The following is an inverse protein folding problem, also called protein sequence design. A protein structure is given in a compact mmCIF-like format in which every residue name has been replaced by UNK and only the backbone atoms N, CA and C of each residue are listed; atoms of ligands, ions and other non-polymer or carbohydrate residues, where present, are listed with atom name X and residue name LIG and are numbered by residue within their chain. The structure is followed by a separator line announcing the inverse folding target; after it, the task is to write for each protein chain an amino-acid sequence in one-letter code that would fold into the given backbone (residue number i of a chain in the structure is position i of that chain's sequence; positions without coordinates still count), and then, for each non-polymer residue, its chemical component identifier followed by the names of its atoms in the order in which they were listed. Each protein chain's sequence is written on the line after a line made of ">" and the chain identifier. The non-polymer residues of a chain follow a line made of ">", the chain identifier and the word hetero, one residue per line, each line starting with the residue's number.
data_IF_366973091737
#
_entry.id   IF_366973091737
#
_cell.length_a   1.000
_cell.length_b   1.000
_cell.length_c   1.000
_cell.angle_alpha   90.00
_cell.angle_beta   90.00
_cell.angle_gamma   90.00
#
_symmetry.space_group_name_H-M   'P 1'
#
loop_
_entity.id
_entity.type
_entity.pdbx_description
1 polymer ?
#
# COMPACT_ATOMS: atom_id res chain seq x y z
N UNK A 1 -31.31 11.69 35.25
CA UNK A 1 -31.66 11.48 34.02
C UNK A 1 -31.28 11.59 32.55
N UNK A 2 -31.02 13.25 32.45
CA UNK A 2 -31.26 13.23 31.13
C UNK A 2 -29.75 13.12 30.65
N UNK A 3 -28.74 13.55 31.48
CA UNK A 3 -26.93 12.60 31.32
C UNK A 3 -27.26 11.05 30.88
N UNK A 4 -27.68 10.16 31.49
CA UNK A 4 -27.89 8.75 31.04
C UNK A 4 -28.47 8.51 29.97
N UNK A 5 -29.51 9.26 29.44
CA UNK A 5 -30.11 9.45 28.18
C UNK A 5 -29.20 9.64 26.92
N UNK A 6 -28.28 11.10 27.09
CA UNK A 6 -27.35 11.23 26.09
C UNK A 6 -26.10 10.00 26.25
N UNK A 7 -25.92 9.43 27.14
CA UNK A 7 -24.42 8.46 27.24
C UNK A 7 -25.70 6.73 26.78
N UNK A 8 -26.56 6.88 26.73
CA UNK A 8 -27.90 5.49 26.50
C UNK A 8 -27.45 5.58 24.66
N UNK A 9 -27.81 6.89 24.39
CA UNK A 9 -28.27 7.54 23.04
C UNK A 9 -26.57 6.99 22.07
N UNK A 10 -25.63 7.37 23.30
CA UNK A 10 -24.05 7.84 22.50
C UNK A 10 -23.98 5.79 22.24
N UNK A 11 -24.10 5.31 23.36
CA UNK A 11 -24.06 3.83 23.38
C UNK A 11 -25.50 2.92 22.17
N UNK A 12 -26.25 3.54 22.04
CA UNK A 12 -27.06 2.80 21.23
C UNK A 12 -26.78 2.89 19.71
N UNK A 13 -25.60 4.23 19.44
CA UNK A 13 -25.75 4.44 17.74
C UNK A 13 -24.63 3.47 17.27
N UNK A 14 -23.70 3.11 18.56
CA UNK A 14 -22.26 2.31 18.53
C UNK A 14 -22.32 0.57 17.50
N UNK A 15 -23.92 0.31 17.75
CA UNK A 15 -24.20 -1.24 17.17
C UNK A 15 -23.56 -1.55 15.88
N UNK A 16 -24.15 -0.76 14.97
CA UNK A 16 -24.66 -1.17 13.59
C UNK A 16 -23.30 -0.89 12.28
N UNK A 17 -22.90 -2.02 12.36
CA UNK A 17 -21.51 -2.47 11.28
C UNK A 17 -20.22 -1.05 11.10
N UNK A 18 -19.62 -1.13 12.18
CA UNK A 18 -18.52 -0.14 12.00
C UNK A 18 -17.16 -0.57 11.15
N UNK A 19 -17.68 -1.90 10.15
CA UNK A 19 -16.80 -2.13 9.26
C UNK A 19 -17.46 -1.41 7.95
N UNK A 20 -18.53 -1.04 8.16
CA UNK A 20 -19.05 -0.72 6.77
C UNK A 20 -18.28 0.64 5.91
N UNK A 21 -17.39 1.40 6.75
CA UNK A 21 -16.45 2.32 6.25
C UNK A 21 -15.51 2.04 5.51
N UNK A 22 -14.86 0.61 5.50
CA UNK A 22 -13.67 0.32 4.51
C UNK A 22 -14.72 -0.82 3.42
N UNK A 23 -15.64 -0.64 3.86
CA UNK A 23 -16.57 -1.46 2.32
C UNK A 23 -15.97 -2.15 1.10
N UNK A 24 -15.65 -0.55 0.71
CA UNK A 24 -15.00 -0.24 -0.54
C UNK A 24 -13.71 -0.30 -0.96
N UNK A 25 -13.05 0.16 -0.16
CA UNK A 25 -11.47 0.43 0.41
C UNK A 25 -10.87 -0.85 0.32
N UNK A 26 -11.03 -1.83 1.39
CA UNK A 26 -10.20 -3.04 2.03
C UNK A 26 -10.66 -4.07 0.35
N UNK A 27 -11.23 -4.35 -0.50
CA UNK A 27 -11.74 -5.58 -1.26
C UNK A 27 -10.70 -4.57 -2.12
N UNK A 28 -10.58 -3.24 -2.44
CA UNK A 28 -10.44 -2.96 -3.99
C UNK A 28 -8.49 -2.60 -3.75
N UNK A 29 -7.83 -2.58 -2.30
CA UNK A 29 -6.76 -2.67 -1.71
C UNK A 29 -6.04 -4.23 -2.03
N UNK A 30 -7.23 -4.84 -1.67
CA UNK A 30 -6.89 -6.70 -1.61
C UNK A 30 -6.84 -7.02 -2.96
N UNK A 31 -7.53 -6.75 -3.69
CA UNK A 31 -7.44 -6.61 -5.55
C UNK A 31 -6.21 -6.33 -5.73
N UNK A 32 -5.15 -4.77 -5.16
CA UNK A 32 -4.42 -4.35 -6.37
C UNK A 32 -3.04 -5.14 -5.72
N UNK A 33 -2.81 -5.28 -4.37
CA UNK A 33 -1.86 -5.82 -3.51
C UNK A 33 -1.43 -7.04 -3.30
N UNK A 34 -2.50 -7.76 -3.22
CA UNK A 34 -2.81 -9.25 -2.98
C UNK A 34 -3.22 -9.73 -1.47
N UNK A 35 -3.56 -8.59 -0.63
CA UNK A 35 -3.29 -8.65 0.89
C UNK A 35 -4.27 -9.55 0.88
N UNK A 36 -4.40 -10.47 2.44
CA UNK A 36 -5.43 -10.61 3.18
C UNK A 36 -5.82 -9.44 4.10
N UNK A 37 -7.48 -8.88 3.71
CA UNK A 37 -7.75 -7.75 4.33
C UNK A 37 -8.35 -7.62 5.89
N UNK A 38 -8.44 -9.65 6.06
CA UNK A 38 -9.09 -9.41 7.38
C UNK A 38 -9.28 -8.49 8.60
N UNK A 39 -7.71 -8.61 8.90
CA UNK A 39 -7.18 -7.73 9.74
C UNK A 39 -7.35 -6.44 9.74
N UNK A 40 -7.10 -6.13 8.81
CA UNK A 40 -7.25 -4.42 8.97
C UNK A 40 -9.14 -4.36 8.88
N UNK A 41 -9.92 -4.94 8.24
CA UNK A 41 -11.17 -4.69 8.84
C UNK A 41 -12.03 -4.75 10.11
N UNK A 42 -10.97 -5.99 10.56
CA UNK A 42 -11.16 -6.36 12.16
C UNK A 42 -10.67 -5.21 13.47
N UNK A 43 -9.89 -4.37 12.56
CA UNK A 43 -9.55 -3.18 13.04
C UNK A 43 -10.56 -1.95 12.96
N UNK A 44 -10.77 -2.00 11.47
CA UNK A 44 -11.87 -0.86 11.12
C UNK A 44 -12.90 -0.74 12.26
N UNK A 45 -12.94 -2.61 12.28
CA UNK A 45 -14.53 -2.67 13.25
C UNK A 45 -14.74 -2.13 14.93
N UNK A 46 -13.04 -2.10 14.86
CA UNK A 46 -13.00 -1.63 16.61
C UNK A 46 -12.78 -0.47 16.75
N UNK A 47 -12.81 0.15 15.71
CA UNK A 47 -12.78 1.88 15.52
C UNK A 47 -13.99 2.78 15.23
N UNK A 48 -13.90 3.88 15.76
CA UNK A 48 -15.02 5.18 15.28
C UNK A 48 -14.46 5.38 13.71
N UNK A 49 -14.98 5.67 13.08
CA UNK A 49 -14.24 6.25 11.59
C UNK A 49 -14.76 7.80 11.48
N UNK A 50 -14.10 8.80 11.79
CA UNK A 50 -14.82 10.29 11.85
C UNK A 50 -14.82 11.25 10.85
N UNK A 51 -15.40 11.97 10.38
CA UNK A 51 -15.26 12.87 9.17
C UNK A 51 -14.83 14.31 10.12
N UNK A 52 -13.78 14.98 9.92
CA UNK A 52 -13.18 16.29 10.83
C UNK A 52 -14.58 16.95 11.09
N UNK A 53 -14.89 17.38 12.39
CA UNK A 53 -16.06 18.15 12.37
C UNK A 53 -15.24 19.24 13.03
N UNK A 54 -16.19 20.02 13.81
CA UNK A 54 -15.34 21.37 14.99
C UNK A 54 -14.44 21.02 15.80
N UNK A 55 -13.98 19.95 16.20
CA UNK A 55 -12.81 19.33 16.48
C UNK A 55 -11.59 20.17 16.60
N UNK A 56 -11.39 19.98 14.79
CA UNK A 56 -10.54 20.41 13.54
C UNK A 56 -10.24 21.75 13.79
N UNK A 57 -11.58 22.82 14.17
CA UNK A 57 -11.26 23.76 14.35
C UNK A 57 -10.91 24.51 15.73
N UNK A 58 -10.91 23.50 16.81
CA UNK A 58 -9.82 23.59 17.82
C UNK A 58 -8.76 23.47 17.90
N UNK A 59 -8.18 22.81 16.90
CA UNK A 59 -6.17 22.67 16.65
C UNK A 59 -6.14 21.24 17.89
N UNK A 60 -6.57 20.36 17.81
CA UNK A 60 -6.41 19.28 18.38
C UNK A 60 -5.61 18.13 17.62
N UNK A 61 -5.91 18.34 16.25
CA UNK A 61 -5.21 17.53 15.31
C UNK A 61 -4.97 17.71 14.06
N UNK A 62 -3.49 17.32 13.73
CA UNK A 62 -3.09 17.95 12.56
C UNK A 62 -4.04 18.17 11.31
N UNK A 63 -4.37 19.60 10.90
CA UNK A 63 -5.15 20.08 9.60
C UNK A 63 -4.29 19.36 8.40
N UNK A 64 -2.98 19.02 8.34
CA UNK A 64 -2.49 18.57 7.25
C UNK A 64 -2.58 17.15 7.08
N UNK A 65 -2.78 16.42 7.77
CA UNK A 65 -2.73 14.77 7.28
C UNK A 65 -4.04 14.36 6.70
N UNK A 66 -4.04 13.55 5.92
CA UNK A 66 -5.00 12.51 4.91
C UNK A 66 -5.97 12.15 5.75
N UNK A 67 -5.38 11.30 6.67
CA UNK A 67 -5.98 10.80 8.13
C UNK A 67 -5.47 10.98 9.84
N UNK A 68 -5.81 10.91 10.55
CA UNK A 68 -5.95 10.91 11.73
C UNK A 68 -5.88 9.85 12.70
N UNK A 69 -5.28 9.20 13.87
CA UNK A 69 -5.78 8.64 14.51
C UNK A 69 -5.54 9.14 15.87
N UNK A 70 -6.63 8.92 16.85
CA UNK A 70 -6.71 9.30 17.91
C UNK A 70 -7.24 8.38 19.09
N UNK A 71 -6.03 8.05 19.41
CA UNK A 71 -6.26 6.58 20.71
C UNK A 71 -7.21 7.05 22.25
N UNK A 72 -7.03 8.43 22.71
CA UNK A 72 -7.81 8.29 23.42
C UNK A 72 -9.67 8.52 23.30
N UNK A 73 -9.80 8.60 21.99
CA UNK A 73 -10.92 8.94 21.63
C UNK A 73 -11.75 7.67 20.21
N UNK A 74 -10.29 6.92 20.46
CA UNK A 74 -10.44 5.78 19.32
C UNK A 74 -11.29 6.07 18.10
N UNK A 75 -10.73 7.31 17.59
CA UNK A 75 -11.26 7.39 16.28
C UNK A 75 -10.44 7.64 15.02
N UNK A 76 -10.41 7.16 14.03
CA UNK A 76 -9.95 7.78 12.92
C UNK A 76 -10.57 8.86 12.05
N UNK A 77 -9.67 9.58 11.96
CA UNK A 77 -10.73 10.94 11.83
C UNK A 77 -10.26 10.97 9.74
N UNK A 78 -10.59 10.68 8.95
CA UNK A 78 -10.50 11.08 8.06
C UNK A 78 -10.92 11.80 7.06
N UNK A 79 -9.90 12.57 6.18
CA UNK A 79 -10.84 13.84 5.06
C UNK A 79 -11.92 13.57 4.31
N UNK A 80 -12.87 14.46 5.00
CA UNK A 80 -14.44 14.52 4.43
C UNK A 80 -14.70 14.25 2.26
N UNK A 81 -13.31 14.68 2.20
CA UNK A 81 -12.92 14.40 0.62
C UNK A 81 -12.86 12.84 0.21
N UNK A 82 -12.06 12.20 1.34
CA UNK A 82 -12.16 10.42 0.82
C UNK A 82 -13.15 9.78 0.91
N UNK A 83 -14.25 10.47 1.30
CA UNK A 83 -15.65 9.44 1.34
C UNK A 83 -16.56 9.68 0.80
N UNK A 84 -17.15 8.68 0.22
CA UNK A 84 -18.67 8.30 -0.50
C UNK A 84 -19.67 8.25 0.66
N UNK A 85 -20.33 9.98 0.79
CA UNK A 85 -22.05 9.68 1.27
C UNK A 85 -22.80 9.14 0.31
N UNK A 86 -24.09 7.55 0.97
CA UNK A 86 -24.93 7.73 0.61
C UNK A 86 -25.86 7.57 1.78
N UNK A 87 -26.77 8.60 1.79
CA UNK A 87 -28.06 8.37 2.83
C UNK A 87 -27.20 8.92 4.13
N UNK A 88 -26.56 9.95 4.17
CA UNK A 88 -25.78 10.52 5.28
C UNK A 88 -24.71 9.65 5.88
N UNK A 89 -24.52 8.43 5.54
CA UNK A 89 -23.40 7.48 5.68
C UNK A 89 -22.46 6.94 4.72
N UNK A 90 -21.18 7.96 5.37
CA UNK A 90 -19.77 7.86 4.70
C UNK A 90 -18.72 6.38 4.50
N UNK A 91 -18.52 6.27 3.04
CA UNK A 91 -18.13 5.07 3.26
C UNK A 91 -16.74 5.71 2.75
N UNK A 92 -15.29 5.18 2.85
CA UNK A 92 -13.84 5.36 2.07
C UNK A 92 -14.46 4.85 0.54
N UNK A 93 -13.42 5.92 -0.52
CA UNK A 93 -13.38 5.52 -1.38
C UNK A 93 -12.11 4.30 -1.58
N UNK A 94 -13.13 3.30 -2.65
CA UNK A 94 -12.16 2.56 -3.48
C UNK A 94 -10.71 3.13 -3.88
N UNK A 95 -9.70 2.27 -4.31
CA UNK A 95 -8.25 2.66 -4.93
C UNK A 95 -8.87 3.31 -6.38
N UNK A 96 -9.49 2.63 -7.06
CA UNK A 96 -10.28 3.42 -9.03
C UNK A 96 -10.56 4.43 -7.96
N UNK A 97 -11.54 4.75 -7.37
CA UNK A 97 -12.16 6.12 -6.91
C UNK A 97 -11.17 7.47 -6.37
N UNK A 98 -10.29 7.13 -5.63
CA UNK A 98 -9.11 7.84 -5.02
C UNK A 98 -8.47 8.21 -6.56
N UNK A 99 -7.67 7.05 -6.97
CA UNK A 99 -6.72 7.26 -8.48
C UNK A 99 -7.51 8.23 -9.37
N UNK A 100 -9.19 8.27 -9.76
CA UNK A 100 -9.75 9.05 -10.31
C UNK A 100 -9.89 10.40 -9.80
N UNK A 101 -10.24 10.66 -8.52
CA UNK A 101 -10.30 12.01 -8.07
C UNK A 101 -8.73 12.79 -7.76
N UNK A 102 -7.88 11.52 -7.51
CA UNK A 102 -6.54 12.83 -6.75
C UNK A 102 -5.43 12.01 -7.60
N UNK A 103 -5.73 11.56 -9.15
CA UNK A 103 -4.28 10.81 -10.04
C UNK A 103 -3.40 10.65 -9.25
N UNK A 104 -2.24 11.51 -9.53
CA UNK A 104 -0.85 10.76 -8.67
C UNK A 104 -0.83 10.79 -7.11
N UNK A 105 -1.58 11.64 -6.59
CA UNK A 105 -1.69 11.70 -5.19
C UNK A 105 -2.81 10.93 -4.25
N UNK A 106 -3.22 9.82 -5.23
CA UNK A 106 -3.75 8.98 -4.70
C UNK A 106 -3.21 7.91 -3.49
N UNK A 107 -1.86 7.45 -4.19
CA UNK A 107 -0.61 6.78 -3.21
C UNK A 107 -0.68 7.56 -1.79
N UNK A 108 -0.52 8.61 -2.13
CA UNK A 108 -0.44 9.44 -0.29
C UNK A 108 -1.36 9.15 0.30
N UNK A 109 -2.81 9.52 0.03
CA UNK A 109 -3.98 9.02 0.63
C UNK A 109 -3.93 7.49 1.21
N UNK A 110 -3.60 6.70 0.31
CA UNK A 110 -4.17 5.09 0.93
C UNK A 110 -2.70 4.75 1.59
N UNK A 111 -1.42 5.38 1.92
CA UNK A 111 -0.18 5.13 2.85
C UNK A 111 -0.82 5.76 4.00
N UNK A 112 -1.22 7.28 3.57
CA UNK A 112 -1.81 7.61 5.03
C UNK A 112 -2.74 6.74 5.75
N UNK A 113 -3.59 6.41 5.45
CA UNK A 113 -4.92 5.42 5.82
C UNK A 113 -4.15 4.04 6.10
N UNK A 114 -3.64 3.70 5.33
CA UNK A 114 -2.75 2.18 6.36
C UNK A 114 -1.95 2.90 7.40
N UNK A 115 -0.71 4.24 7.42
CA UNK A 115 -0.69 4.58 8.37
C UNK A 115 -0.92 4.80 10.09
N UNK A 116 -2.34 5.49 9.83
CA UNK A 116 -3.07 5.66 11.05
C UNK A 116 -3.91 4.17 11.59
N UNK A 117 -3.73 3.38 9.99
CA UNK A 117 -5.15 2.33 10.52
C UNK A 117 -3.53 1.45 11.61
N UNK A 118 -2.79 1.26 10.85
CA UNK A 118 -1.44 0.62 11.79
C UNK A 118 -1.49 1.40 13.28
N UNK A 119 -1.62 2.60 13.68
CA UNK A 119 -1.86 3.05 15.49
C UNK A 119 -3.00 2.44 15.90
N UNK A 120 -3.91 2.54 15.24
CA UNK A 120 -5.20 1.53 15.84
C UNK A 120 -5.32 0.29 16.14
N UNK A 121 -4.05 -0.59 15.04
CA UNK A 121 -3.85 -1.75 15.19
C UNK A 121 -2.86 -2.43 16.50
N UNK A 122 -2.31 -1.24 16.91
CA UNK A 122 -1.48 -1.62 17.70
C UNK A 122 -2.17 -0.56 18.75
N UNK A 123 -2.92 -0.44 18.97
CA UNK A 123 -3.74 -0.22 20.40
C UNK A 123 -4.40 -1.32 20.65
N UNK A 124 -5.17 -1.30 19.56
CA UNK A 124 -6.55 -2.88 19.64
C UNK A 124 -6.33 -3.88 19.75
N UNK A 125 -4.83 -4.24 18.98
CA UNK A 125 -4.56 -5.83 18.91
C UNK A 125 -2.91 -6.14 19.23
N UNK A 126 -2.23 -5.37 19.23
CA UNK A 126 -0.57 -5.66 19.69
C UNK A 126 -0.63 -5.80 20.94
N UNK A 127 -0.98 -4.31 21.67
CA UNK A 127 -0.80 -3.89 22.84
C UNK A 127 -1.84 -4.69 23.60
N UNK A 128 -3.04 -5.40 23.32
CA UNK A 128 -3.65 -6.45 23.69
C UNK A 128 -3.65 -7.86 23.35
N UNK A 129 -2.91 -8.15 22.94
CA UNK A 129 -2.53 -9.22 21.71
C UNK A 129 -2.37 -10.48 22.47
N UNK A 130 -3.56 -11.23 21.90
CA UNK A 130 -3.85 -12.78 22.11
C UNK A 130 -2.98 -13.47 21.56
N UNK A 131 -2.63 -13.08 20.00
CA UNK A 131 -1.88 -13.81 19.41
C UNK A 131 -0.28 -13.93 19.61
N UNK A 132 0.52 -15.47 19.31
CA UNK A 132 1.90 -15.26 19.50
C UNK A 132 2.23 -14.31 18.36
N UNK A 133 1.77 -13.99 17.29
CA UNK A 133 2.55 -12.82 16.54
C UNK A 133 2.02 -11.69 17.29
N UNK A 134 1.08 -11.17 17.45
CA UNK A 134 1.03 -10.02 18.04
C UNK A 134 1.81 -9.88 19.39
N UNK A 135 2.21 -10.92 20.36
CA UNK A 135 2.73 -10.90 21.56
C UNK A 135 4.31 -11.00 21.13
N UNK A 136 4.43 -11.18 20.00
CA UNK A 136 5.98 -11.29 19.60
C UNK A 136 6.39 -9.71 19.15
N UNK A 137 5.24 -9.43 18.05
CA UNK A 137 5.84 -8.11 18.02
C UNK A 137 5.67 -7.28 19.22
N UNK A 138 4.52 -7.10 19.71
CA UNK A 138 4.35 -6.27 21.05
C UNK A 138 5.62 -6.39 21.88
N UNK A 139 6.59 -7.38 22.27
CA UNK A 139 7.98 -7.69 22.82
C UNK A 139 8.89 -7.26 22.86
N UNK A 140 9.03 -7.13 20.96
CA UNK A 140 10.32 -5.95 20.10
C UNK A 140 10.16 -4.96 20.42
N UNK A 141 8.98 -4.29 20.25
CA UNK A 141 8.54 -3.00 20.23
C UNK A 141 8.83 -2.35 21.58
N UNK A 142 8.17 -3.06 22.78
CA UNK A 142 8.63 -2.92 24.42
C UNK A 142 9.58 -2.52 24.66
N UNK A 143 9.83 -4.13 24.59
CA UNK A 143 11.24 -4.79 25.40
C UNK A 143 12.59 -4.19 25.13
N UNK A 144 12.32 -3.79 23.56
CA UNK A 144 13.76 -3.30 22.66
C UNK A 144 13.75 -1.90 22.17
N UNK A 145 12.91 -1.70 21.29
CA UNK A 145 12.66 -0.66 20.73
C UNK A 145 12.57 0.53 21.19
N UNK A 146 11.45 0.49 22.20
CA UNK A 146 11.30 1.70 23.01
C UNK A 146 12.61 2.12 23.78
N UNK A 147 12.97 1.41 24.53
CA UNK A 147 14.18 1.19 25.55
C UNK A 147 15.18 1.99 24.45
N UNK A 148 15.46 1.27 23.54
CA UNK A 148 16.42 2.12 22.00
C UNK A 148 16.18 3.51 22.27
N UNK A 149 15.30 4.06 21.31
CA UNK A 149 14.72 5.13 20.98
C UNK A 149 14.77 6.07 22.46
N UNK A 150 14.62 6.01 23.63
CA UNK A 150 14.94 6.52 25.11
C UNK A 150 16.11 6.86 25.23
N UNK A 151 17.57 5.78 24.97
CA UNK A 151 18.67 6.18 25.40
C UNK A 151 18.93 6.81 23.91
N UNK A 152 18.59 7.07 22.77
CA UNK A 152 19.12 7.22 21.84
C UNK A 152 18.67 8.87 21.31
N UNK A 153 17.32 9.00 22.10
CA UNK A 153 16.74 10.22 21.75
C UNK A 153 15.61 10.73 22.97
N UNK A 154 15.81 12.23 23.18
CA UNK A 154 14.99 12.71 24.24
C UNK A 154 13.19 13.00 23.76
N UNK A 155 13.09 12.57 22.50
CA UNK A 155 11.61 12.02 22.95
C UNK A 155 10.94 11.41 23.08
N UNK A 156 9.44 11.16 22.95
CA UNK A 156 8.43 10.24 23.59
C UNK A 156 8.85 8.51 22.80
N UNK A 157 9.53 7.54 23.79
CA UNK A 157 9.94 6.27 23.19
C UNK A 157 8.15 5.52 22.83
N UNK A 158 7.27 6.35 24.13
CA UNK A 158 5.94 5.43 23.51
C UNK A 158 5.31 6.04 21.95
N UNK A 159 5.23 7.26 21.83
CA UNK A 159 4.81 7.83 20.39
C UNK A 159 6.18 7.30 19.38
N UNK A 160 7.08 6.92 19.97
CA UNK A 160 8.17 6.51 18.59
C UNK A 160 7.88 5.23 18.12
N UNK A 161 7.10 4.18 19.09
CA UNK A 161 6.80 2.96 18.83
C UNK A 161 5.61 2.78 17.91
N UNK A 162 4.81 3.66 18.00
CA UNK A 162 3.54 3.51 17.17
C UNK A 162 4.24 4.18 16.04
N UNK A 163 4.46 5.36 15.77
CA UNK A 163 4.96 6.13 14.66
C UNK A 163 5.45 5.61 14.24
N UNK A 164 7.05 4.92 15.00
CA UNK A 164 8.06 3.64 13.94
C UNK A 164 7.00 2.21 13.16
N UNK A 165 6.04 1.72 13.96
CA UNK A 165 5.14 0.57 13.30
C UNK A 165 3.94 1.46 11.95
N UNK A 166 3.14 2.84 12.04
CA UNK A 166 2.59 3.11 11.19
C UNK A 166 3.67 3.77 9.87
N UNK A 167 4.68 4.13 10.18
CA UNK A 167 5.96 4.25 9.31
C UNK A 167 6.29 3.49 8.37
N UNK A 168 6.60 2.23 9.02
CA UNK A 168 6.86 0.91 8.28
C UNK A 168 6.03 0.33 7.56
N UNK A 169 4.70 0.38 7.84
CA UNK A 169 3.25 0.04 7.08
C UNK A 169 3.57 0.54 5.89
N UNK A 170 3.52 1.73 6.15
CA UNK A 170 3.50 2.80 5.24
C UNK A 170 4.41 2.63 3.71
N UNK A 171 5.95 2.85 4.34
CA UNK A 171 7.00 2.13 3.57
C UNK A 171 5.78 0.58 2.53
N UNK A 172 5.78 0.12 3.28
CA UNK A 172 5.43 -1.24 2.32
C UNK A 172 4.38 -1.05 1.53
N UNK A 173 3.53 -0.43 1.69
CA UNK A 173 2.07 0.29 0.63
C UNK A 173 3.09 1.52 -0.37
N UNK A 174 4.08 1.59 -0.34
CA UNK A 174 4.59 3.32 -0.98
C UNK A 174 5.63 1.76 -1.81
N UNK A 175 6.11 1.16 -1.54
CA UNK A 175 7.13 -0.08 -2.18
C UNK A 175 6.49 -0.92 -2.98
N UNK A 176 5.22 -1.20 -3.14
CA UNK A 176 4.45 -2.25 -3.71
C UNK A 176 3.77 -0.99 -4.69
N UNK A 177 3.19 0.04 -4.30
CA UNK A 177 2.93 0.71 -5.25
C UNK A 177 3.91 1.28 -6.80
N UNK A 178 5.32 1.62 -6.45
CA UNK A 178 6.26 1.53 -6.91
C UNK A 178 6.35 0.53 -7.84
N UNK A 179 6.24 -0.55 -7.41
CA UNK A 179 6.48 -1.78 -7.79
C UNK A 179 5.32 -2.27 -9.10
N UNK A 180 4.23 -1.69 -8.72
CA UNK A 180 3.10 -1.94 -9.90
C UNK A 180 3.35 -1.19 -10.99
N UNK A 181 3.79 0.48 -10.91
CA UNK A 181 3.93 1.04 -11.35
C UNK A 181 5.22 0.84 -12.72
N UNK A 182 6.07 0.25 -11.43
CA UNK A 182 7.14 -0.57 -12.75
C UNK A 182 7.26 -1.85 -13.41
N UNK A 183 6.42 -2.55 -12.70
CA UNK A 183 5.45 -3.59 -13.59
C UNK A 183 4.62 -3.01 -14.85
N UNK A 184 3.99 -1.79 -14.46
CA UNK A 184 2.62 -1.64 -15.79
C UNK A 184 3.91 -1.00 -16.51
N UNK A 185 4.93 0.14 -16.11
CA UNK A 185 5.80 1.11 -17.15
C UNK A 185 6.51 -0.32 -18.17
N UNK A 186 7.38 -1.22 -17.09
CA UNK A 186 7.92 -2.36 -18.14
C UNK A 186 6.93 -3.16 -18.97
N UNK A 187 5.89 -3.29 -18.97
CA UNK A 187 4.73 -3.90 -19.58
C UNK A 187 4.22 -2.92 -20.79
N UNK A 188 4.18 -1.52 -20.81
CA UNK A 188 4.27 -0.80 -22.00
C UNK A 188 3.09 -0.02 -21.53
N UNK A 189 2.85 -0.33 -19.98
CA UNK A 189 1.38 0.72 -19.91
C UNK A 189 1.31 1.46 -19.19
N UNK A 190 0.67 2.65 -19.51
CA UNK A 190 0.54 3.99 -18.44
C UNK A 190 -0.04 4.18 -18.23
N UNK A 191 -0.27 3.92 -17.01
CA UNK A 191 -1.57 3.54 -15.80
C UNK A 191 -2.47 4.22 -15.47
N UNK A 192 -1.54 5.70 -15.92
CA UNK A 192 -2.58 6.93 -15.03
C UNK A 192 -3.38 7.66 -16.91
N UNK A 193 -2.97 7.18 -17.80
CA UNK A 193 -3.21 7.65 -18.60
C UNK A 193 -4.17 6.56 -19.54
N UNK A 194 -4.09 5.26 -19.09
CA UNK A 194 -4.65 3.88 -19.81
C UNK A 194 -4.51 4.15 -21.86
N UNK A 195 -2.89 4.32 -21.72
CA UNK A 195 -2.27 4.38 -23.29
C UNK A 195 -1.61 2.81 -23.01
N UNK A 196 -1.38 2.46 -23.80
CA UNK A 196 -0.42 1.53 -24.38
C UNK A 196 1.00 2.23 -25.11
N UNK A 197 2.01 1.66 -25.31
CA UNK A 197 3.34 2.63 -25.75
C UNK A 197 4.27 0.87 -26.31
N UNK A 198 4.68 1.61 -27.03
CA UNK A 198 5.99 0.30 -27.82
C UNK A 198 7.29 1.36 -27.90
N UNK A 199 7.86 1.00 -26.19
CA UNK A 199 9.10 1.20 -25.99
C UNK A 199 10.07 0.19 -26.58
N UNK A 200 11.30 0.23 -26.83
CA UNK A 200 12.14 -0.52 -27.37
C UNK A 200 12.47 -1.66 -26.48
N UNK A 201 12.24 -2.05 -25.00
CA UNK A 201 12.29 -3.33 -24.77
C UNK A 201 10.53 -4.36 -25.02
N UNK A 202 9.74 -3.76 -25.32
CA UNK A 202 8.48 -4.04 -25.51
C UNK A 202 8.65 -4.81 -26.99
N UNK A 203 9.13 -3.97 -27.96
CA UNK A 203 9.23 -3.88 -29.66
C UNK A 203 10.45 -5.48 -29.19
N UNK A 204 11.55 -4.82 -28.58
CA UNK A 204 12.23 -6.19 -28.52
C UNK A 204 11.46 -7.70 -28.29
N UNK A 205 10.77 -7.79 -26.92
CA UNK A 205 10.13 -8.90 -26.60
C UNK A 205 8.79 -9.47 -27.91
N UNK A 206 8.17 -8.37 -28.51
CA UNK A 206 7.46 -8.78 -29.45
C UNK A 206 8.91 -9.65 -30.68
N UNK A 207 9.54 -9.61 -31.22
CA UNK A 207 10.15 -10.36 -32.19
C UNK A 207 11.09 -11.77 -31.19
N UNK A 208 11.24 -11.37 -29.81
CA UNK A 208 12.13 -12.84 -29.11
C UNK A 208 11.36 -13.39 -28.40
N UNK A 209 10.36 -13.47 -28.09
CA UNK A 209 8.59 -14.62 -27.15
C UNK A 209 7.83 -14.73 -28.59
N UNK A 210 7.87 -16.52 -28.52
CA UNK A 210 6.48 -16.57 -29.27
C UNK A 210 4.95 -15.58 -28.61
N UNK A 211 3.70 -15.55 -29.53
CA UNK A 211 3.06 -14.64 -29.33
C UNK A 211 2.42 -15.10 -28.09
N UNK A 212 2.28 -16.04 -27.98
CA UNK A 212 1.54 -16.98 -26.36
C UNK A 212 2.02 -16.07 -25.33
N UNK A 213 3.81 -16.23 -25.05
CA UNK A 213 4.57 -15.99 -24.13
C UNK A 213 4.14 -14.59 -24.20
N UNK A 214 4.46 -13.47 -25.12
CA UNK A 214 4.53 -12.07 -25.44
C UNK A 214 3.11 -11.25 -24.86
N UNK A 215 1.85 -12.07 -24.97
CA UNK A 215 0.21 -11.26 -24.80
C UNK A 215 0.26 -11.50 -23.31
N UNK A 216 1.03 -12.35 -22.61
CA UNK A 216 1.20 -12.56 -21.27
C UNK A 216 1.85 -11.19 -20.40
N UNK A 217 1.50 -10.93 -19.04
CA UNK A 217 1.79 -9.74 -18.17
C UNK A 217 3.77 -10.12 -18.22
N UNK A 218 4.66 -9.81 -18.94
CA UNK A 218 5.75 -10.16 -18.42
C UNK A 218 6.34 -9.51 -17.02
N UNK A 219 7.36 -10.10 -16.32
CA UNK A 219 7.91 -10.10 -15.49
C UNK A 219 8.95 -9.35 -15.35
N UNK A 220 8.99 -8.04 -14.65
CA UNK A 220 10.54 -7.36 -14.84
C UNK A 220 11.95 -8.03 -13.91
N UNK A 221 12.75 -8.84 -14.73
CA UNK A 221 13.60 -9.75 -14.03
C UNK A 221 14.91 -8.82 -13.00
N UNK A 222 14.84 -7.44 -13.31
CA UNK A 222 15.75 -6.77 -12.16
C UNK A 222 14.50 -6.58 -10.94
N UNK A 223 15.41 -7.31 -9.66
CA UNK A 223 14.82 -7.55 -7.96
C UNK A 223 13.28 -8.47 -8.66
N UNK A 224 13.11 -9.01 -9.74
CA UNK A 224 11.92 -9.89 -9.90
C UNK A 224 12.02 -11.03 -8.42
N UNK A 225 12.86 -11.57 -8.09
CA UNK A 225 13.23 -12.58 -6.68
C UNK A 225 13.44 -11.79 -5.07
N UNK A 226 13.91 -10.47 -5.34
CA UNK A 226 14.37 -9.90 -4.57
C UNK A 226 13.46 -9.67 -3.33
N UNK A 227 13.15 -10.32 -2.00
CA UNK A 227 12.18 -9.89 -0.92
C UNK A 227 11.79 -8.48 -0.49
N UNK A 228 11.01 -8.40 -0.41
CA UNK A 228 10.03 -7.25 0.09
C UNK A 228 10.97 -6.81 1.70
N UNK A 229 10.69 -7.70 2.34
CA UNK A 229 11.16 -7.60 3.48
C UNK A 229 12.54 -6.94 3.54
N UNK A 230 13.13 -7.08 2.66
CA UNK A 230 14.67 -6.97 2.48
C UNK A 230 15.25 -5.93 1.58
N UNK A 231 14.04 -5.01 1.20
CA UNK A 231 14.04 -3.54 0.60
C UNK A 231 13.35 -2.98 1.41
N UNK A 232 12.23 -2.98 1.99
CA UNK A 232 11.86 -1.91 3.11
C UNK A 232 12.93 -1.64 4.37
N UNK A 233 12.80 -0.22 4.45
CA UNK A 233 13.84 0.33 5.44
C UNK A 233 13.26 1.58 5.91
N UNK A 234 12.82 1.98 7.05
CA UNK A 234 12.11 3.18 7.60
C UNK A 234 13.83 3.63 8.47
N UNK A 235 14.13 5.12 7.51
CA UNK A 235 15.27 5.83 7.83
C UNK A 235 15.10 7.08 9.28
N UNK A 236 13.83 7.07 9.49
CA UNK A 236 13.46 8.33 10.88
C UNK A 236 11.79 7.85 11.07
N UNK A 237 11.82 8.94 12.19
CA UNK A 237 9.87 8.46 12.64
C UNK A 237 10.36 9.88 12.62
N UNK A 238 9.02 10.79 12.88
CA UNK A 238 8.54 11.72 13.48
C UNK A 238 7.84 11.63 14.72
N UNK A 239 8.39 12.45 15.93
CA UNK A 239 7.95 12.57 17.03
C UNK A 239 7.78 13.72 17.39
N UNK A 240 6.56 14.17 17.28
CA UNK A 240 5.89 15.64 17.79
C UNK A 240 6.83 16.32 16.92
N UNK A 241 6.47 16.62 15.89
CA UNK A 241 7.46 17.60 14.91
C UNK A 241 8.43 17.38 14.94
N UNK A 242 9.41 16.51 15.75
CA UNK A 242 10.76 16.24 15.18
C UNK A 242 11.09 15.31 15.14
N UNK A 243 12.45 14.81 14.63
CA UNK A 243 12.98 13.65 14.17
C UNK A 243 13.75 12.44 14.57
N UNK A 244 13.56 11.94 14.32
CA UNK A 244 14.30 10.79 15.19
C UNK A 244 14.80 9.49 14.27
N UNK A 245 16.61 9.96 14.11
CA UNK A 245 16.71 8.84 12.82
C UNK A 245 17.07 7.77 13.43
N UNK A 246 16.54 6.48 12.85
CA UNK A 246 16.84 5.32 12.75
C UNK A 246 18.15 4.70 12.29
N UNK A 247 18.63 5.45 11.42
CA UNK A 247 20.32 4.80 10.71
C UNK A 247 21.54 5.79 11.53
N UNK A 248 20.76 5.90 12.95
CA UNK A 248 21.70 6.70 13.73
C UNK A 248 23.52 6.20 14.12
N UNK A 249 23.99 6.85 14.85
CA UNK A 249 25.50 6.68 15.03
C UNK A 249 26.71 5.66 15.33
N UNK A 250 27.54 5.02 14.72
CA UNK A 250 28.19 4.10 14.44
C UNK A 250 27.78 3.08 16.07
N UNK A 251 27.82 3.66 16.97
CA UNK A 251 27.68 2.90 18.33
C UNK A 251 26.52 2.29 18.68
N UNK A 252 25.61 2.75 18.28
CA UNK A 252 24.02 1.72 18.59
C UNK A 252 22.97 1.82 17.58
N UNK A 253 23.64 1.10 16.42
CA UNK A 253 22.71 1.32 15.06
C UNK A 253 21.35 0.38 15.56
N UNK A 254 20.54 0.86 14.47
CA UNK A 254 19.22 0.46 14.93
C UNK A 254 19.05 -1.05 14.43
N UNK A 255 18.37 -1.95 15.00
CA UNK A 255 18.61 -3.58 14.30
C UNK A 255 17.55 -3.93 13.12
N UNK A 256 18.54 -4.34 12.00
CA UNK A 256 17.32 -5.27 11.40
C UNK A 256 16.17 -6.22 11.38
N UNK A 257 17.00 -6.84 12.91
CA UNK A 257 15.56 -7.98 13.02
C UNK A 257 14.35 -6.97 14.20
N UNK A 258 14.34 -5.79 14.34
CA UNK A 258 13.05 -4.84 14.88
C UNK A 258 12.58 -4.52 13.33
N UNK A 259 12.85 -4.60 12.82
CA UNK A 259 12.16 -4.56 11.33
C UNK A 259 11.44 -5.65 10.59
N UNK A 260 12.43 -6.98 11.55
CA UNK A 260 12.23 -8.40 10.57
C UNK A 260 10.80 -8.76 11.31
N UNK A 261 11.06 -8.10 13.05
CA UNK A 261 9.45 -8.43 13.57
C UNK A 261 8.19 -7.73 13.28
N UNK A 262 8.03 -6.57 12.87
CA UNK A 262 7.17 -5.71 12.27
C UNK A 262 6.86 -5.95 10.98
N UNK A 263 7.57 -7.06 10.24
CA UNK A 263 7.24 -7.59 9.07
C UNK A 263 6.91 -9.15 9.11
N UNK A 264 6.99 -9.66 9.93
CA UNK A 264 6.90 -11.50 10.49
C UNK A 264 5.34 -11.32 10.78
N UNK A 265 5.12 -9.83 11.52
CA UNK A 265 3.48 -9.79 11.93
C UNK A 265 2.69 -9.42 10.73
N UNK A 266 3.34 -8.24 10.14
CA UNK A 266 2.33 -7.98 8.58
C UNK A 266 2.33 -9.06 7.39
N UNK A 267 3.69 -9.82 7.57
CA UNK A 267 3.23 -11.39 6.71
C UNK A 267 2.36 -12.33 7.34
N UNK A 268 2.07 -12.15 8.47
CA UNK A 268 1.17 -13.65 9.01
C UNK A 268 -0.07 -12.85 8.55
N UNK A 269 -0.83 -11.76 8.79
CA UNK A 269 -2.03 -10.90 8.82
C UNK A 269 -2.39 -10.71 7.56
N UNK A 270 -1.80 -10.06 6.52
CA UNK A 270 -1.83 -9.48 5.36
C UNK A 270 -1.38 -10.47 4.22
N UNK A 271 -0.64 -11.09 4.91
CA UNK A 271 -0.66 -12.54 3.57
C UNK A 271 -0.04 -11.84 2.40
N UNK A 272 1.13 -10.67 2.20
CA UNK A 272 1.29 -9.74 1.03
C UNK A 272 2.34 -10.73 0.22
N UNK A 273 2.01 -10.47 -1.13
CA UNK A 273 3.55 -11.18 -2.28
C UNK A 273 4.65 -10.92 -1.62
N UNK A 274 5.54 -12.12 -1.74
CA UNK A 274 6.57 -11.72 -0.72
C UNK A 274 7.60 -11.36 -2.00
N UNK A 275 7.38 -11.24 -3.19
CA UNK A 275 8.42 -10.52 -4.17
C UNK A 275 7.75 -9.77 -5.19
N UNK A 276 8.46 -9.11 -6.39
CA UNK A 276 7.94 -8.48 -7.53
C UNK A 276 7.05 -9.82 -8.62
N UNK A 277 7.79 -11.06 -8.49
CA UNK A 277 7.41 -11.72 -9.17
C UNK A 277 6.12 -12.33 -9.10
N UNK A 278 5.48 -12.85 -7.80
CA UNK A 278 4.51 -13.21 -7.14
C UNK A 278 3.39 -11.71 -7.25
N UNK A 279 3.26 -9.98 -7.09
CA UNK A 279 3.29 -9.44 -6.98
C UNK A 279 2.78 -9.59 -8.61
N UNK A 280 3.38 -9.71 -9.30
CA UNK A 280 2.95 -9.63 -11.31
C UNK A 280 2.19 -10.70 -11.53
N UNK A 281 2.55 -11.80 -10.93
CA UNK A 281 0.87 -12.93 -11.13
C UNK A 281 0.18 -13.11 -10.18
N UNK A 282 -0.08 -12.34 -9.32
CA UNK A 282 -1.60 -11.72 -8.53
C UNK A 282 -2.33 -10.58 -9.50
N UNK A 283 -1.02 -9.41 -10.15
CA UNK A 283 -1.97 -8.52 -10.94
C UNK A 283 -2.34 -8.99 -12.36
N UNK A 284 -1.68 -10.31 -12.81
CA UNK A 284 -1.77 -11.24 -14.19
C UNK A 284 -3.46 -11.90 -13.77
N UNK A 285 -3.79 -11.81 -12.79
CA UNK A 285 -5.36 -12.95 -12.39
C UNK A 285 -6.57 -12.02 -12.90
N UNK A 286 -6.10 -10.66 -12.06
CA UNK A 286 -7.48 -9.64 -12.10
C UNK A 286 -6.98 -8.33 -12.91
N UNK A 287 -6.51 -8.24 -13.85
CA UNK A 287 -5.64 -7.35 -14.70
C UNK A 287 -6.51 -6.49 -15.16
N UNK A 288 -7.12 -5.43 -14.90
CA UNK A 288 -8.31 -4.39 -15.85
C UNK A 288 -8.40 -4.28 -17.14
N UNK A 289 -6.60 -4.13 -17.40
CA UNK A 289 -6.73 -4.27 -19.08
C UNK A 289 -6.07 -5.35 -19.90
N UNK A 290 -6.36 -6.49 -19.44
CA UNK A 290 -6.27 -7.86 -20.03
C UNK A 290 -6.25 -7.93 -21.48
N UNK A 291 -7.75 -7.41 -21.87
CA UNK A 291 -8.28 -7.57 -23.11
C UNK A 291 -7.58 -6.93 -24.21
N UNK A 292 -7.20 -5.20 -23.69
CA UNK A 292 -6.64 -4.37 -24.44
C UNK A 292 -5.49 -5.14 -24.71
N UNK A 293 -4.56 -5.02 -23.49
CA UNK A 293 -2.90 -5.38 -23.79
C UNK A 293 -2.76 -6.46 -24.95
N UNK A 294 -3.82 -7.77 -24.57
CA UNK A 294 -3.20 -8.89 -25.57
C UNK A 294 -3.80 -7.82 -27.18
N UNK A 295 -4.87 -7.70 -27.07
CA UNK A 295 -5.32 -6.55 -28.79
C UNK A 295 -4.24 -6.01 -29.11
N UNK A 296 -3.34 -5.06 -28.19
CA UNK A 296 -2.16 -4.30 -28.36
C UNK A 296 -1.32 -4.84 -28.66
N UNK A 297 -0.51 -5.99 -28.53
CA UNK A 297 0.39 -7.06 -28.22
C UNK A 297 0.06 -7.70 -29.80
N UNK A 298 -1.40 -8.58 -29.93
CA UNK A 298 -1.08 -9.14 -31.19
C UNK A 298 -0.69 -8.09 -32.03
N UNK A 299 -1.28 -6.87 -32.66
CA UNK A 299 -0.52 -5.91 -33.85
C UNK A 299 0.39 -5.86 -33.49
N UNK A 300 1.53 -5.44 -31.92
CA UNK A 300 2.57 -5.32 -32.41
C UNK A 300 3.02 -6.10 -32.55
N UNK A 301 2.96 -7.58 -32.52
CA UNK A 301 3.94 -8.78 -33.08
C UNK A 301 3.64 -8.82 -34.46
N UNK A 302 2.48 -9.16 -35.22
CA UNK A 302 2.40 -8.77 -36.50
C UNK A 302 3.11 -7.78 -37.29
N UNK A 303 3.20 -6.34 -36.81
CA UNK A 303 3.65 -5.52 -37.01
C UNK A 303 5.28 -5.61 -37.18
N UNK A 304 5.52 -6.06 -36.63
CA UNK A 304 6.99 -6.97 -35.79
C UNK A 304 8.13 -8.12 -37.58
N UNK A 305 7.12 -9.00 -37.13
CA UNK A 305 7.10 -10.08 -38.23
C UNK A 305 6.92 -9.12 -39.44
N UNK A 306 6.36 -8.54 -40.07
CA UNK A 306 6.24 -7.56 -41.33
C UNK A 306 7.07 -7.08 -41.77
N UNK A 307 8.29 -6.32 -40.76
CA UNK A 307 9.61 -6.08 -41.38
C UNK A 307 10.38 -6.70 -41.64
N UNK A 308 10.65 -7.57 -40.81
CA UNK A 308 11.43 -8.66 -40.86
C UNK A 308 11.54 -9.59 -42.01
N UNK A 309 10.33 -10.33 -42.56
CA UNK A 309 10.00 -10.31 -43.63
C UNK A 309 10.19 -9.42 -45.10
N UNK A 310 9.96 -7.87 -44.78
CA UNK A 310 10.70 -7.13 -45.74
C UNK A 310 12.08 -6.88 -45.52
N UNK A 311 12.39 -7.13 -44.66
CA UNK A 311 14.27 -6.57 -44.70
C UNK A 311 14.63 -7.85 -45.28
N UNK A 312 14.39 -9.43 -45.20
CA UNK A 312 14.76 -10.32 -46.04
C UNK A 312 14.73 -10.59 -47.37
N UNK A 313 13.29 -9.84 -47.74
CA UNK A 313 13.67 -9.45 -49.35
C UNK A 313 14.18 -8.50 -49.85
N UNK A 314 14.35 -7.69 -49.14
CA UNK A 314 15.27 -6.55 -50.15
C UNK A 314 16.74 -7.20 -50.04
N UNK A 315 16.99 -8.15 -48.88
CA UNK A 315 18.91 -8.69 -49.17
C UNK A 315 18.59 -9.69 -49.71
N UNK A 316 17.48 -10.70 -50.54
CA UNK A 316 17.66 -11.27 -51.20
C UNK A 316 17.56 -10.73 -52.24
N UNK A 317 16.99 -9.79 -52.84
CA UNK A 317 16.85 -9.09 -54.17
C UNK A 317 18.07 -8.78 -54.33
N UNK A 318 19.23 -8.23 -53.83
CA UNK A 318 20.61 -7.36 -53.88
C UNK A 318 21.25 -8.63 -54.39
N UNK A 319 21.42 -9.95 -53.61
CA UNK A 319 22.00 -10.80 -53.47
C UNK A 319 22.33 -12.01 -55.32
N UNK A 320 20.73 -11.33 -56.39
CA UNK A 320 20.35 -12.14 -56.91
C UNK A 320 20.97 -10.74 -58.27
N UNK A 321 21.04 -9.93 -57.80
CA UNK A 321 21.55 -8.92 -59.01
C UNK A 321 23.32 -8.54 -59.03
N UNK A 322 24.03 -9.40 -58.70
CA UNK A 322 25.00 -9.76 -59.42
C UNK A 322 25.36 -11.34 -60.14
#
# INVERSE_FOLDING_TARGET
>A
MRLYLLLFIILLTSTFSKARHVVNFSPSVAKQFGFDMTRFNEVAAQIHFGSPSLLNQWSIINASAEATYNDILNILEVKKELYIFKNGKGTLMSLNQLKKKYQYAYTVKVDTIFHEMAHAEMDKFIEEGKTPQDKKLYNVLKNEVKPWIKRNSKRSSSIGIFELHGYFIGQIIETMFADIGDIYLFNGINIYQSKFFAGRNIKKKATELSLEEFIKLLIPKRRAKKLYRDRIEVGYVWVKGKEIELKGSSKDPFKKEWFQAIWDHFEYFYNPPTNIQELTQHLAKDFPLKEKLIEYRKKLHEEQNKQEDSQDQDLFNDLNQE
#
